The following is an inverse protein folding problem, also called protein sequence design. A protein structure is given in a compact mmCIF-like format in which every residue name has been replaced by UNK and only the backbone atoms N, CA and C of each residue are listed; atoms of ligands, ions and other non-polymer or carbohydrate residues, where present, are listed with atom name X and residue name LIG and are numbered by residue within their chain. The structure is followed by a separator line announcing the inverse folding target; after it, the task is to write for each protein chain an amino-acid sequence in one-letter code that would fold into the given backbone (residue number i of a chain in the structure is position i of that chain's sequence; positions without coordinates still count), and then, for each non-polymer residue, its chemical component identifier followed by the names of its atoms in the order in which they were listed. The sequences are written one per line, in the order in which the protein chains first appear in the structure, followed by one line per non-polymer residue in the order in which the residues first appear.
data_IF_474784095183
#
_entry.id   IF_474784095183
#
_cell.length_a   1.000
_cell.length_b   1.000
_cell.length_c   1.000
_cell.angle_alpha   90.00
_cell.angle_beta   90.00
_cell.angle_gamma   90.00
#
_symmetry.space_group_name_H-M   'P 1'
#
loop_
_entity.id
_entity.type
_entity.pdbx_description
1 polymer ?
#
# COMPACT_ATOMS: atom_id res chain seq x y z
N UNK A 1 23.79 18.51 -23.61
CA UNK A 1 22.59 19.18 -24.02
C UNK A 1 22.21 19.62 -23.23
N UNK A 2 21.61 21.06 -23.34
CA UNK A 2 21.27 22.15 -22.03
C UNK A 2 19.90 21.68 -21.87
N UNK A 3 19.68 20.57 -20.82
CA UNK A 3 18.60 20.46 -19.95
C UNK A 3 17.88 21.95 -20.00
N UNK A 4 16.77 22.31 -19.52
CA UNK A 4 16.50 24.04 -19.23
C UNK A 4 16.21 23.79 -17.70
N UNK A 5 16.64 24.66 -17.13
CA UNK A 5 17.19 24.74 -15.59
C UNK A 5 15.40 24.39 -14.56
N UNK A 6 14.63 24.88 -15.65
CA UNK A 6 13.39 24.87 -15.04
C UNK A 6 12.42 23.42 -15.21
N UNK A 7 12.99 22.42 -15.98
CA UNK A 7 12.88 20.96 -16.18
C UNK A 7 13.68 20.54 -15.47
N UNK A 8 14.63 20.55 -15.18
CA UNK A 8 15.84 19.64 -14.01
C UNK A 8 15.18 19.83 -13.02
N UNK A 9 15.00 20.98 -12.19
CA UNK A 9 14.18 21.62 -11.30
C UNK A 9 12.98 20.55 -10.73
N UNK A 10 12.05 20.88 -12.13
CA UNK A 10 10.87 19.67 -11.35
C UNK A 10 10.97 18.36 -11.71
N UNK A 11 11.98 17.69 -12.48
CA UNK A 11 12.35 16.43 -12.82
C UNK A 11 13.20 15.99 -11.04
N UNK A 12 13.62 17.06 -10.48
CA UNK A 12 14.25 17.09 -8.92
C UNK A 12 13.46 16.93 -8.23
N UNK A 13 12.45 17.47 -8.41
CA UNK A 13 11.19 17.47 -7.40
C UNK A 13 10.39 15.97 -7.46
N UNK A 14 10.06 15.83 -8.32
CA UNK A 14 9.75 14.20 -8.93
C UNK A 14 10.97 13.30 -8.53
N UNK A 15 11.67 13.34 -8.92
CA UNK A 15 12.99 12.72 -7.96
C UNK A 15 12.97 12.10 -6.51
N UNK A 16 12.93 13.11 -5.56
CA UNK A 16 12.53 12.89 -4.65
C UNK A 16 11.48 11.70 -3.86
N UNK A 17 10.05 11.98 -4.82
CA UNK A 17 8.91 11.30 -4.00
C UNK A 17 8.33 10.50 -5.08
N UNK A 18 9.06 9.58 -6.36
CA UNK A 18 8.93 9.08 -7.45
C UNK A 18 10.22 7.77 -7.18
N UNK A 19 9.96 6.50 -7.65
CA UNK A 19 10.75 5.50 -7.99
C UNK A 19 11.53 6.14 -9.30
N UNK A 20 12.91 5.87 -9.60
CA UNK A 20 13.50 6.50 -10.60
C UNK A 20 13.27 5.80 -12.09
N UNK A 21 12.77 4.46 -11.85
CA UNK A 21 12.32 4.55 -13.54
C UNK A 21 10.76 4.84 -13.36
N UNK A 22 9.87 5.35 -12.46
CA UNK A 22 8.81 6.64 -12.76
C UNK A 22 9.73 8.05 -13.46
N UNK A 23 10.40 8.33 -12.52
CA UNK A 23 11.17 9.50 -12.87
C UNK A 23 11.40 9.74 -14.71
N UNK A 24 12.32 8.59 -14.87
CA UNK A 24 13.34 8.38 -16.22
C UNK A 24 11.81 8.53 -17.17
N UNK A 25 10.86 7.70 -17.21
CA UNK A 25 9.78 7.89 -17.79
C UNK A 25 9.18 9.48 -18.43
N UNK A 26 8.54 10.21 -16.89
CA UNK A 26 8.48 11.09 -16.82
C UNK A 26 9.31 12.39 -17.29
N UNK A 27 10.54 12.29 -17.44
CA UNK A 27 11.51 12.76 -18.03
C UNK A 27 11.71 12.49 -18.97
N UNK A 28 11.09 11.49 -20.26
CA UNK A 28 11.32 11.40 -21.52
C UNK A 28 10.15 12.43 -22.09
N UNK A 29 9.05 12.10 -21.40
CA UNK A 29 7.39 12.74 -21.89
C UNK A 29 7.69 13.83 -21.47
N UNK A 30 8.55 14.39 -20.69
CA UNK A 30 8.33 16.03 -20.66
C UNK A 30 9.47 17.03 -21.45
N UNK A 31 10.65 16.17 -21.74
CA UNK A 31 11.15 16.10 -22.41
C UNK A 31 10.75 15.68 -24.36
N UNK A 32 9.95 15.65 -24.39
CA UNK A 32 9.45 15.28 -25.99
C UNK A 32 8.57 16.44 -25.86
N UNK A 33 7.70 16.36 -24.74
CA UNK A 33 6.42 18.29 -24.75
C UNK A 33 7.39 19.28 -24.90
N UNK A 34 8.70 19.29 -24.21
CA UNK A 34 9.01 20.18 -24.85
C UNK A 34 9.67 20.80 -26.12
N UNK A 35 10.33 19.74 -26.88
CA UNK A 35 10.68 19.70 -28.43
C UNK A 35 9.29 20.56 -28.88
N UNK A 36 8.33 19.71 -28.76
CA UNK A 36 6.97 20.32 -29.63
C UNK A 36 6.64 21.84 -29.08
N UNK A 37 7.07 21.97 -27.87
CA UNK A 37 6.30 23.44 -27.57
C UNK A 37 7.72 24.25 -28.26
N UNK A 38 8.58 24.03 -27.99
CA UNK A 38 9.52 24.86 -28.32
C UNK A 38 9.92 24.80 -29.81
N UNK A 39 9.26 23.57 -31.39
CA UNK A 39 8.90 24.16 -32.22
C UNK A 39 7.79 24.97 -32.92
N UNK A 40 6.99 25.43 -31.55
CA UNK A 40 5.98 25.98 -31.91
C UNK A 40 5.62 27.76 -31.46
N UNK A 41 6.42 27.70 -30.46
CA UNK A 41 6.90 28.91 -29.53
C UNK A 41 8.26 29.39 -29.53
N UNK A 42 9.15 28.92 -30.09
CA UNK A 42 10.96 29.44 -30.48
C UNK A 42 11.48 30.12 -29.33
N UNK A 43 10.79 30.09 -28.12
CA UNK A 43 11.18 30.69 -26.70
C UNK A 43 11.96 29.60 -26.21
N UNK A 44 12.68 28.87 -25.66
CA UNK A 44 13.27 28.26 -24.60
C UNK A 44 12.41 28.26 -22.84
N UNK A 45 12.28 29.74 -22.61
CA UNK A 45 11.11 29.96 -21.34
C UNK A 45 9.75 29.59 -21.29
N UNK A 46 9.44 30.22 -22.62
CA UNK A 46 7.76 29.60 -22.82
C UNK A 46 7.85 28.25 -22.97
N UNK A 47 8.93 27.61 -23.88
CA UNK A 47 8.58 26.20 -23.99
C UNK A 47 8.47 25.40 -22.83
N UNK A 48 9.42 25.71 -22.33
CA UNK A 48 9.23 24.46 -20.74
C UNK A 48 8.18 25.20 -19.73
N UNK A 49 7.55 26.35 -19.66
CA UNK A 49 6.41 26.70 -19.30
C UNK A 49 5.35 26.20 -19.54
N UNK A 50 5.50 25.97 -20.29
CA UNK A 50 3.99 25.34 -21.76
C UNK A 50 3.95 23.65 -21.28
N UNK A 51 5.18 23.04 -21.64
CA UNK A 51 5.01 21.61 -20.96
C UNK A 51 5.28 21.32 -19.71
N UNK A 52 5.44 22.38 -19.02
CA UNK A 52 5.44 22.09 -17.50
C UNK A 52 3.76 21.98 -17.20
N UNK A 53 3.07 23.35 -17.55
CA UNK A 53 1.43 23.62 -17.24
C UNK A 53 1.06 22.35 -17.98
N UNK A 54 1.26 21.61 -19.01
CA UNK A 54 0.63 20.62 -20.13
C UNK A 54 0.67 19.20 -18.92
N UNK A 55 2.26 18.98 -18.25
CA UNK A 55 2.49 17.71 -17.23
C UNK A 55 1.83 17.83 -16.05
N UNK A 56 1.67 19.00 -15.36
CA UNK A 56 1.20 19.44 -14.38
C UNK A 56 2.45 19.39 -13.59
N UNK A 57 1.89 20.28 -11.77
CA UNK A 57 3.01 19.82 -10.85
C UNK A 57 3.26 19.06 -10.21
N UNK A 58 4.69 18.82 -9.78
CA UNK A 58 4.82 17.84 -9.40
C UNK A 58 3.90 17.15 -7.69
N UNK A 59 3.05 17.77 -7.15
CA UNK A 59 2.50 17.46 -6.76
C UNK A 59 1.21 17.23 -7.10
N UNK A 60 0.77 17.11 -7.97
CA UNK A 60 -0.32 16.40 -9.14
C UNK A 60 0.23 15.39 -9.73
N UNK A 61 1.31 15.56 -10.27
CA UNK A 61 1.78 13.95 -10.86
C UNK A 61 1.93 13.08 -9.86
N UNK A 62 3.05 13.59 -8.83
CA UNK A 62 2.81 12.62 -7.87
C UNK A 62 1.56 12.05 -7.18
N UNK A 63 0.86 12.77 -6.76
CA UNK A 63 -0.55 12.40 -5.98
C UNK A 63 -1.35 11.55 -7.24
N UNK A 64 -1.18 11.67 -7.73
CA UNK A 64 -1.46 10.75 -9.26
C UNK A 64 -0.99 9.12 -9.29
N UNK A 65 -0.27 9.27 -9.72
CA UNK A 65 0.77 8.20 -9.05
C UNK A 65 0.77 7.20 -8.00
N UNK A 66 0.66 7.91 -6.48
CA UNK A 66 0.44 7.60 -5.67
C UNK A 66 -1.11 6.94 -5.22
N UNK A 67 -2.13 7.63 -5.79
CA UNK A 67 -3.50 7.00 -6.01
C UNK A 67 -3.50 5.96 -7.11
N UNK A 68 -3.25 5.56 -8.04
CA UNK A 68 -2.78 4.93 -8.44
C UNK A 68 -2.01 3.19 -8.49
N UNK A 69 -1.32 3.51 -7.15
CA UNK A 69 -0.26 2.54 -7.11
C UNK A 69 -1.17 1.51 -6.42
N UNK A 70 -0.67 0.10 -6.23
CA UNK A 70 -1.18 -1.33 -6.35
C UNK A 70 -0.95 -0.96 -4.74
N UNK A 71 0.03 -0.58 -3.90
CA UNK A 71 0.05 -0.63 -2.52
C UNK A 71 -0.91 0.33 -2.31
N UNK A 72 -1.84 1.52 -2.29
CA UNK A 72 -3.09 2.14 -1.92
C UNK A 72 -3.89 1.03 -1.79
N UNK A 73 -3.99 0.40 -3.19
CA UNK A 73 -5.39 -0.82 -3.49
C UNK A 73 -5.56 -1.50 -2.69
N UNK A 74 -4.30 -2.23 -2.27
CA UNK A 74 -3.77 -3.42 -1.11
C UNK A 74 -4.48 -2.60 -0.22
N UNK A 75 -3.91 -1.52 0.36
CA UNK A 75 -4.12 -1.59 2.01
C UNK A 75 -5.12 -0.98 1.83
N UNK A 76 -6.21 -0.54 0.94
CA UNK A 76 -7.63 -0.36 1.34
C UNK A 76 -8.39 -1.36 1.45
N UNK A 77 -8.00 -2.67 0.57
CA UNK A 77 -8.87 -3.40 0.25
C UNK A 77 -8.76 -4.25 1.78
N UNK A 78 -7.68 -4.56 1.93
CA UNK A 78 -7.27 -5.26 3.80
C UNK A 78 -7.96 -4.35 4.79
N UNK A 79 -7.56 -2.73 5.05
CA UNK A 79 -8.63 -2.01 6.08
C UNK A 79 -10.06 -2.60 5.67
N UNK A 80 -10.61 -2.66 4.55
CA UNK A 80 -12.52 -3.19 4.48
C UNK A 80 -12.33 -4.29 4.74
N UNK A 81 -11.39 -5.59 4.82
CA UNK A 81 -11.71 -7.09 5.34
C UNK A 81 -11.23 -6.67 6.46
N UNK A 82 -10.55 -5.83 7.16
CA UNK A 82 -10.09 -6.36 8.39
C UNK A 82 -11.47 -6.47 9.81
N UNK A 83 -12.12 -5.23 9.69
CA UNK A 83 -13.51 -5.46 10.45
C UNK A 83 -14.41 -6.84 10.38
N UNK A 84 -14.54 -7.15 9.30
CA UNK A 84 -15.28 -8.23 9.37
C UNK A 84 -15.08 -9.31 9.61
N UNK A 85 -13.52 -9.84 9.26
CA UNK A 85 -12.47 -11.27 9.82
C UNK A 85 -12.18 -10.52 11.65
N UNK A 86 -12.18 -9.19 11.69
CA UNK A 86 -12.32 -9.02 13.67
C UNK A 86 -13.35 -9.08 14.32
N UNK A 87 -14.72 -8.80 13.52
CA UNK A 87 -15.70 -9.46 14.40
C UNK A 87 -16.10 -10.82 14.25
N UNK A 88 -15.51 -11.59 13.04
CA UNK A 88 -15.86 -13.09 12.93
C UNK A 88 -14.83 -13.76 14.26
N UNK A 89 -13.65 -13.18 14.27
CA UNK A 89 -13.12 -14.06 15.04
C UNK A 89 -13.11 -13.77 16.36
N UNK A 90 -13.87 -11.66 16.83
CA UNK A 90 -14.18 -11.57 17.96
C UNK A 90 -15.29 -12.40 18.71
N UNK A 91 -16.44 -13.01 18.00
CA UNK A 91 -17.21 -13.78 17.63
C UNK A 91 -17.13 -15.44 18.64
N UNK A 92 -16.49 -15.41 17.21
CA UNK A 92 -15.58 -16.75 17.89
C UNK A 92 -14.71 -16.88 19.36
N UNK A 93 -14.14 -15.89 19.84
CA UNK A 93 -13.13 -15.78 20.76
C UNK A 93 -13.98 -15.40 22.22
N UNK A 94 -14.98 -14.74 22.02
CA UNK A 94 -16.03 -14.15 23.14
C UNK A 94 -16.80 -15.76 23.48
N UNK A 95 -17.02 -16.65 22.50
CA UNK A 95 -17.96 -17.89 22.59
C UNK A 95 -17.03 -18.95 23.19
N UNK A 96 -15.65 -19.04 23.08
CA UNK A 96 -14.40 -20.15 23.59
C UNK A 96 -13.81 -19.67 24.98
N UNK A 97 -14.54 -20.17 26.17
CA UNK A 97 -13.97 -20.44 26.69
C UNK A 97 -12.60 -20.78 27.04
N UNK A 98 -12.15 -21.35 26.21
CA UNK A 98 -10.64 -22.23 26.10
C UNK A 98 -9.53 -20.79 25.66
N UNK A 99 -10.05 -20.08 25.12
CA UNK A 99 -9.03 -18.81 24.42
C UNK A 99 -8.32 -18.33 25.77
N UNK A 100 -9.19 -18.04 26.50
CA UNK A 100 -9.05 -17.33 27.52
C UNK A 100 -7.96 -17.90 28.68
N UNK A 101 -7.31 -19.00 28.38
CA UNK A 101 -7.36 -20.16 29.39
C UNK A 101 -5.86 -20.72 28.86
N UNK A 102 -5.97 -20.74 27.57
CA UNK A 102 -4.60 -21.68 27.04
C UNK A 102 -3.60 -20.33 26.25
N UNK A 103 -4.28 -19.39 25.66
CA UNK A 103 -2.71 -18.40 25.44
C UNK A 103 -2.70 -17.31 26.44
N UNK A 104 -0.96 -17.70 26.90
CA UNK A 104 -0.40 -16.39 27.37
C UNK A 104 -0.48 -15.43 27.17
N UNK A 105 -0.65 -14.52 28.18
CA UNK A 105 -0.91 -12.96 28.23
C UNK A 105 -0.04 -12.08 27.39
N UNK A 106 1.00 -12.89 27.10
CA UNK A 106 1.93 -11.92 26.45
C UNK A 106 2.22 -12.06 24.80
N UNK A 107 1.39 -13.09 24.82
CA UNK A 107 1.34 -13.70 23.24
C UNK A 107 0.16 -12.95 22.57
N UNK A 108 -0.54 -12.78 23.73
CA UNK A 108 -1.81 -11.51 23.13
C UNK A 108 -1.61 -10.37 23.46
N UNK A 109 -0.48 -9.91 23.89
CA UNK A 109 -0.12 -8.44 23.97
C UNK A 109 0.57 -8.06 22.63
N UNK A 110 1.00 -9.43 22.32
CA UNK A 110 2.02 -9.21 21.28
C UNK A 110 1.61 -8.87 19.93
N UNK A 111 0.29 -10.06 19.85
CA UNK A 111 -0.38 -10.23 18.75
C UNK A 111 -1.62 -9.06 18.11
N UNK A 112 -2.22 -8.27 19.61
CA UNK A 112 -2.54 -7.20 19.52
C UNK A 112 -1.76 -6.06 19.16
N UNK A 113 -0.17 -5.78 19.76
CA UNK A 113 0.59 -5.06 19.13
C UNK A 113 0.90 -4.93 17.66
N UNK A 114 1.26 -6.28 17.01
CA UNK A 114 1.47 -6.55 15.76
C UNK A 114 0.31 -5.96 14.84
N UNK A 115 -0.81 -6.12 15.02
CA UNK A 115 -2.14 -5.98 14.69
C UNK A 115 -2.31 -4.44 14.57
N UNK A 116 -2.44 -3.99 15.31
CA UNK A 116 -2.26 -2.21 15.60
C UNK A 116 -1.40 -1.43 14.65
N UNK A 117 0.05 -2.17 14.75
CA UNK A 117 0.93 -1.91 14.19
C UNK A 117 0.70 -1.92 12.21
N UNK A 118 -0.03 -2.70 12.16
CA UNK A 118 -0.17 -3.39 10.86
C UNK A 118 -1.43 -2.31 10.24
N UNK A 119 -2.83 -2.26 10.93
CA UNK A 119 -3.25 -0.92 10.78
C UNK A 119 -2.91 0.20 10.68
N UNK A 120 -2.06 0.71 11.46
CA UNK A 120 -1.26 1.61 11.69
C UNK A 120 -0.83 2.39 9.64
N UNK A 121 -0.14 0.64 9.54
CA UNK A 121 0.82 1.35 8.63
C UNK A 121 0.16 1.29 7.00
N UNK A 122 -0.94 0.42 7.20
CA UNK A 122 -2.41 0.58 6.33
C UNK A 122 -2.94 2.26 6.15
N UNK A 123 -3.22 2.31 7.44
CA UNK A 123 -4.08 3.63 7.43
C UNK A 123 -2.69 4.77 6.59
N UNK A 124 -1.72 4.80 6.68
CA UNK A 124 -1.21 5.15 6.62
C UNK A 124 -0.53 5.16 4.84
N UNK A 125 -0.50 3.87 4.60
CA UNK A 125 -0.28 3.69 2.98
C UNK A 125 -1.59 4.51 2.22
N UNK A 126 -3.13 4.52 2.97
CA UNK A 126 -4.01 4.92 2.17
C UNK A 126 -4.27 6.64 2.54
N UNK A 127 -3.31 7.15 3.74
CA UNK A 127 -3.33 8.56 3.53
C UNK A 127 -2.18 9.45 3.03
N UNK A 128 -0.87 8.85 3.15
CA UNK A 128 -0.11 9.19 1.82
C UNK A 128 -0.31 9.75 0.72
N UNK A 129 0.01 11.17 0.12
CA UNK A 129 -0.20 11.24 -0.99
C UNK A 129 1.27 11.86 -1.50
N UNK A 130 2.33 11.97 -0.70
CA UNK A 130 3.32 12.72 -1.21
C UNK A 130 4.62 12.10 -1.51
N UNK A 131 4.62 10.97 -1.04
CA UNK A 131 5.75 9.90 -1.32
C UNK A 131 5.47 8.24 -1.57
N UNK A 132 5.61 7.86 -2.79
CA UNK A 132 5.07 6.77 -3.52
C UNK A 132 5.79 5.41 -2.52
N UNK A 133 7.14 5.80 -2.42
CA UNK A 133 8.38 4.63 -1.36
C UNK A 133 7.39 4.64 -0.08
N UNK A 134 7.06 5.45 0.39
CA UNK A 134 6.32 5.44 1.76
C UNK A 134 5.35 4.45 1.72
N UNK A 135 3.92 4.66 0.80
CA UNK A 135 3.08 3.61 0.67
C UNK A 135 3.26 2.72 0.42
N UNK A 136 4.29 2.39 -0.78
CA UNK A 136 4.94 0.87 -1.16
C UNK A 136 5.49 0.27 0.32
N UNK A 137 6.07 0.74 1.13
CA UNK A 137 7.07 0.18 2.09
C UNK A 137 5.92 0.31 3.01
N UNK A 138 5.12 0.89 3.38
CA UNK A 138 3.82 0.75 4.37
C UNK A 138 2.80 -0.61 4.03
N UNK A 139 2.60 -0.34 2.77
CA UNK A 139 1.30 -1.44 2.73
C UNK A 139 2.41 -2.76 2.10
N UNK A 140 3.57 -3.17 2.23
CA UNK A 140 4.15 -4.21 1.85
C UNK A 140 4.56 -4.99 3.47
N UNK A 141 4.86 -3.78 4.30
CA UNK A 141 5.15 -4.61 5.75
C UNK A 141 3.70 -4.55 6.07
N UNK A 142 2.91 -4.07 6.06
CA UNK A 142 1.35 -4.44 6.56
C UNK A 142 0.63 -5.56 6.07
N UNK A 143 0.88 -5.92 4.70
CA UNK A 143 0.07 -6.85 4.31
C UNK A 143 1.01 -8.19 4.40
N UNK A 144 2.00 -8.25 4.60
CA UNK A 144 3.07 -9.33 5.15
C UNK A 144 2.71 -9.45 6.42
N UNK A 145 2.54 -8.47 7.30
CA UNK A 145 2.25 -9.11 8.87
C UNK A 145 0.98 -9.44 8.86
N UNK A 146 -0.02 -9.14 8.20
CA UNK A 146 -1.58 -9.49 8.65
C UNK A 146 -1.25 -10.96 7.98
N UNK A 147 -0.84 -11.66 7.07
CA UNK A 147 -1.01 -12.68 6.14
C UNK A 147 -0.22 -13.75 7.54
N UNK A 148 0.72 -13.33 7.77
CA UNK A 148 1.75 -14.11 8.62
C UNK A 148 0.85 -13.79 10.43
N UNK A 149 -0.18 -13.19 10.66
CA UNK A 149 -1.01 -12.88 11.81
C UNK A 149 -2.22 -13.63 11.62
N UNK A 150 -2.58 -13.92 10.64
CA UNK A 150 -3.58 -14.88 9.73
C UNK A 150 -3.21 -16.29 9.76
N UNK A 151 -2.50 -16.44 9.51
CA UNK A 151 -1.85 -17.96 9.30
C UNK A 151 -1.57 -18.55 10.89
N UNK A 152 -0.66 -17.48 11.31
CA UNK A 152 -0.49 -18.32 12.83
C UNK A 152 -1.76 -18.73 13.99
N UNK A 153 -3.06 -17.18 13.78
CA UNK A 153 -4.35 -17.77 14.34
C UNK A 153 -4.61 -19.07 13.78
N UNK A 154 -4.92 -19.43 12.43
CA UNK A 154 -5.20 -20.50 11.57
C UNK A 154 -5.18 -21.62 12.39
N UNK A 155 -3.68 -21.69 12.14
CA UNK A 155 -2.85 -22.96 12.65
C UNK A 155 -3.27 -23.57 13.96
N UNK A 156 -2.74 -22.19 15.15
CA UNK A 156 -3.52 -22.17 16.62
C UNK A 156 -4.89 -22.89 16.56
N UNK A 157 -5.40 -22.44 15.75
CA UNK A 157 -7.09 -22.50 16.34
C UNK A 157 -7.54 -23.98 15.88
N UNK A 158 -6.74 -24.29 14.45
CA UNK A 158 -7.08 -25.90 14.35
C UNK A 158 -6.71 -26.82 15.18
N UNK A 159 -5.69 -26.64 16.09
CA UNK A 159 -5.07 -27.77 16.80
C UNK A 159 -5.37 -27.75 18.24
N UNK A 160 -5.99 -26.48 18.50
CA UNK A 160 -6.43 -26.57 20.33
C UNK A 160 -7.86 -26.40 20.07
N UNK A 161 -8.61 -26.25 19.18
CA UNK A 161 -10.30 -26.19 19.72
C UNK A 161 -10.85 -27.40 18.95
N UNK A 162 -12.22 -27.51 19.80
CA UNK A 162 -13.11 -28.58 19.23
C UNK A 162 -14.10 -28.64 18.18
N UNK A 163 -15.00 -28.94 17.56
CA UNK A 163 -14.84 -29.80 16.34
C UNK A 163 -15.92 -28.18 15.70
N UNK A 164 -15.88 -27.89 14.38
CA UNK A 164 -16.25 -26.15 14.02
C UNK A 164 -17.81 -26.07 14.15
N UNK A 165 -17.44 -24.98 14.85
CA UNK A 165 -18.98 -24.13 14.85
C UNK A 165 -19.21 -23.57 13.84
N UNK A 166 -20.37 -23.25 13.28
CA UNK A 166 -20.41 -22.06 11.97
C UNK A 166 -19.72 -20.61 12.35
N UNK A 167 -19.83 -20.27 13.24
CA UNK A 167 -18.75 -18.90 13.47
C UNK A 167 -17.56 -19.39 13.32
N UNK A 168 -16.89 -20.24 13.63
CA UNK A 168 -15.49 -20.93 13.13
C UNK A 168 -15.27 -20.86 11.78
N UNK A 169 -16.44 -21.13 11.12
CA UNK A 169 -16.31 -21.24 9.49
C UNK A 169 -16.34 -20.24 9.21
N UNK A 170 -16.80 -19.21 9.16
CA UNK A 170 -16.99 -17.68 8.70
C UNK A 170 -15.56 -17.27 9.16
N UNK A 171 -15.12 -17.43 10.19
CA UNK A 171 -13.54 -16.79 10.40
C UNK A 171 -12.36 -17.42 9.47
N UNK A 172 -13.15 -18.62 9.29
CA UNK A 172 -11.64 -19.63 8.62
C UNK A 172 -11.92 -18.85 7.28
N UNK A 173 -12.58 -19.19 6.22
CA UNK A 173 -12.97 -18.06 5.14
C UNK A 173 -12.71 -17.04 4.78
N UNK A 174 -13.12 -16.30 5.92
CA UNK A 174 -12.76 -14.88 6.04
C UNK A 174 -11.05 -14.52 6.56
N UNK A 175 -10.20 -15.31 7.26
CA UNK A 175 -8.95 -15.53 7.31
C UNK A 175 -8.48 -15.55 6.03
N UNK A 176 -8.89 -16.99 5.04
CA UNK A 176 -8.15 -17.09 4.26
C UNK A 176 -8.68 -16.55 2.80
N UNK A 177 -9.53 -16.02 2.57
CA UNK A 177 -9.56 -14.44 2.02
C UNK A 177 -8.66 -13.68 2.13
N UNK A 178 -8.85 -13.14 3.43
CA UNK A 178 -7.22 -12.35 3.74
C UNK A 178 -6.43 -12.42 3.12
N UNK A 179 -6.00 -13.73 3.31
CA UNK A 179 -4.35 -14.61 3.35
C UNK A 179 -4.64 -14.36 1.93
N UNK A 180 -5.02 -14.59 0.70
CA UNK A 180 -5.07 -14.97 -0.43
C UNK A 180 -4.74 -13.09 -1.27
N UNK A 181 -5.83 -12.31 -0.39
CA UNK A 181 -5.85 -10.54 -0.95
C UNK A 181 -4.07 -10.84 -0.78
N UNK A 182 -3.49 -10.67 0.87
CA UNK A 182 -2.11 -10.00 1.20
C UNK A 182 -1.18 -10.85 0.00
N UNK A 183 -1.22 -12.41 -0.47
CA UNK A 183 -0.76 -13.28 -0.95
C UNK A 183 -0.59 -12.82 -2.44
N UNK A 184 -1.23 -11.88 -2.90
CA UNK A 184 -1.62 -11.71 -4.57
C UNK A 184 -1.67 -10.05 -4.47
N UNK A 185 -0.90 -9.35 -3.52
CA UNK A 185 -0.71 -8.13 -3.45
C UNK A 185 0.87 -7.85 -3.16
N UNK A 186 1.78 -8.86 -2.49
CA UNK A 186 2.86 -9.02 -2.40
C UNK A 186 3.81 -9.00 -3.82
N UNK A 187 3.44 -9.88 -4.78
CA UNK A 187 4.41 -9.81 -5.88
C UNK A 187 3.84 -8.45 -6.35
N UNK A 188 2.66 -7.70 -6.64
CA UNK A 188 2.67 -6.23 -7.28
C UNK A 188 2.98 -5.76 -6.79
N UNK A 189 3.32 -5.65 -5.60
CA UNK A 189 4.33 -4.16 -4.46
C UNK A 189 5.62 -4.93 -4.64
N UNK A 190 6.26 -5.83 -5.08
CA UNK A 190 7.67 -6.03 -5.30
C UNK A 190 8.16 -5.93 -6.60
N UNK A 191 6.70 -6.54 -7.80
CA UNK A 191 7.76 -6.62 -8.88
C UNK A 191 7.35 -4.75 -9.81
N UNK A 192 6.45 -4.24 -9.29
CA UNK A 192 6.38 -2.85 -9.61
C UNK A 192 6.76 -1.82 -8.87
N UNK A 193 7.50 -1.40 -9.16
CA UNK A 193 8.73 -0.49 -7.94
C UNK A 193 8.10 1.11 -8.05
#
# INVERSE_FOLDING_TARGET
MARHELIERHLQALAERLPAPMVDELADGLLASYDDQMERLGDPDAAARAAIADFGDADTVTAAFVRASPGRQAAFRLLVAGPIVGLSWGAVLLTGDAWASTIPVPSRLTFGFLLGSAVLLLVLAVRERRRYTTVRLAALGATGTVAVLDTVILGTVLTLLPPPSPLLLVALIGSSARIMLAAQAIPELVTHP
#
